data_IF_729487780716
#
_entry.id   IF_729487780716
#
_cell.length_a   1.000
_cell.length_b   1.000
_cell.length_c   1.000
_cell.angle_alpha   90.00
_cell.angle_beta   90.00
_cell.angle_gamma   90.00
#
_symmetry.space_group_name_H-M   'P 1'
#
loop_
_entity.id
_entity.type
_entity.pdbx_description
1 polymer ?
#
# COMPACT_ATOMS: atom_id res chain seq x y z
N UNK A 1 -21.86 12.16 -26.62
CA UNK A 1 -19.78 11.91 -26.92
C UNK A 1 -19.35 10.95 -25.58
N UNK A 2 -19.25 10.62 -25.39
CA UNK A 2 -18.38 10.33 -24.24
C UNK A 2 -17.04 10.92 -24.85
N UNK A 3 -17.01 11.82 -23.06
CA UNK A 3 -16.11 12.63 -22.95
C UNK A 3 -14.65 11.71 -22.84
N UNK A 4 -12.98 12.70 -22.96
CA UNK A 4 -11.66 11.37 -23.03
C UNK A 4 -11.46 11.21 -22.29
N UNK A 5 -10.41 9.98 -21.87
CA UNK A 5 -10.04 9.67 -20.37
C UNK A 5 -8.99 10.94 -19.59
N UNK A 6 -9.04 10.97 -18.82
CA UNK A 6 -8.31 12.10 -18.00
C UNK A 6 -7.57 11.45 -17.12
N UNK A 7 -7.58 10.44 -16.85
CA UNK A 7 -6.65 9.74 -15.64
C UNK A 7 -6.05 8.49 -16.47
N UNK A 8 -4.46 8.16 -15.99
CA UNK A 8 -4.04 6.81 -17.11
C UNK A 8 -4.66 5.63 -15.70
N UNK A 9 -5.57 5.19 -16.12
CA UNK A 9 -6.08 3.88 -15.24
C UNK A 9 -6.54 2.97 -16.23
N UNK A 10 -6.51 1.39 -15.82
CA UNK A 10 -7.25 0.77 -16.09
C UNK A 10 -8.39 0.40 -15.87
N UNK A 11 -9.49 -0.34 -15.02
CA UNK A 11 -10.49 -0.58 -14.55
C UNK A 11 -10.38 -0.01 -13.25
N UNK A 12 -11.26 1.55 -13.15
CA UNK A 12 -11.69 2.16 -11.76
C UNK A 12 -11.64 1.51 -10.79
N UNK A 13 -12.15 -0.14 -10.72
CA UNK A 13 -12.32 -0.71 -9.42
C UNK A 13 -10.99 -1.60 -9.22
N UNK A 14 -10.05 -1.44 -10.01
CA UNK A 14 -8.79 -1.82 -9.94
C UNK A 14 -7.73 -0.68 -8.98
N UNK A 15 -8.14 0.13 -9.37
CA UNK A 15 -7.03 1.37 -9.21
C UNK A 15 -6.23 1.26 -7.95
N UNK A 16 -6.55 0.93 -7.13
CA UNK A 16 -5.93 0.34 -5.60
C UNK A 16 -4.84 -0.35 -5.89
N UNK A 17 -5.63 -1.05 -6.55
CA UNK A 17 -4.49 -2.77 -6.48
C UNK A 17 -3.61 -2.73 -7.29
N UNK A 18 -3.39 -1.74 -8.30
CA UNK A 18 -2.70 -1.91 -9.41
C UNK A 18 -1.59 -0.98 -9.05
N UNK A 19 -1.76 -0.03 -7.93
CA UNK A 19 -0.90 1.07 -7.40
C UNK A 19 -0.55 0.11 -6.43
N UNK A 20 -0.83 -0.72 -5.43
CA UNK A 20 0.07 -1.08 -4.42
C UNK A 20 0.75 -2.42 -5.01
N UNK A 21 0.38 -2.89 -6.28
CA UNK A 21 1.39 -3.74 -6.98
C UNK A 21 2.48 -3.30 -7.34
N UNK A 22 2.60 -2.01 -7.84
CA UNK A 22 3.55 -1.24 -8.88
C UNK A 22 4.51 -0.63 -7.47
N UNK A 23 3.82 -0.59 -6.35
CA UNK A 23 4.67 0.23 -5.36
C UNK A 23 5.29 -0.88 -4.57
N UNK A 24 4.40 -2.39 -3.99
CA UNK A 24 6.10 -3.06 -3.54
C UNK A 24 6.68 -4.03 -4.75
N UNK A 25 6.41 -3.25 -5.88
CA UNK A 25 7.31 -4.02 -7.16
C UNK A 25 8.53 -3.25 -7.11
N UNK A 26 8.42 -1.86 -6.64
CA UNK A 26 9.15 -0.69 -7.22
C UNK A 26 10.07 -0.69 -5.52
N UNK A 27 9.48 -0.98 -4.60
CA UNK A 27 9.97 -0.84 -3.12
C UNK A 27 10.37 -2.28 -2.42
N UNK A 28 11.47 -2.93 -2.52
CA UNK A 28 11.62 -4.63 -2.17
C UNK A 28 10.86 -4.42 -0.09
N UNK A 29 11.15 -3.29 0.31
CA UNK A 29 11.26 -2.84 1.53
C UNK A 29 9.75 -2.93 1.90
N UNK A 30 8.86 -3.12 1.00
CA UNK A 30 7.42 -2.96 1.10
C UNK A 30 7.22 -4.59 1.03
N UNK A 31 5.91 -5.04 1.58
CA UNK A 31 4.63 -6.26 1.33
C UNK A 31 3.26 -5.87 1.16
N UNK A 32 2.66 -6.75 -0.01
CA UNK A 32 1.40 -6.29 0.20
C UNK A 32 0.69 -7.33 1.12
N UNK A 33 -0.03 -6.92 2.03
CA UNK A 33 -0.60 -8.04 2.77
C UNK A 33 -1.87 -9.17 1.85
N UNK A 34 -1.06 -10.49 1.79
CA UNK A 34 -1.38 -11.53 0.87
C UNK A 34 -2.94 -12.10 1.83
N UNK A 35 -4.11 -12.39 1.25
CA UNK A 35 -4.56 -13.27 1.25
C UNK A 35 -6.28 -13.21 1.18
N UNK A 36 -6.60 -11.74 1.07
CA UNK A 36 -7.85 -11.29 0.18
C UNK A 36 -7.90 -10.31 -0.49
N UNK A 37 -8.57 -10.21 -1.83
CA UNK A 37 -8.68 -9.01 -2.68
C UNK A 37 -9.06 -8.26 -2.19
N UNK A 38 -9.68 -7.85 -1.32
CA UNK A 38 -10.34 -6.72 -0.69
C UNK A 38 -9.17 -5.84 0.43
N UNK A 39 -8.47 -6.73 0.72
CA UNK A 39 -7.22 -6.55 1.55
C UNK A 39 -6.46 -5.65 0.84
N UNK A 40 -5.82 -3.74 1.71
CA UNK A 40 -5.44 -3.07 0.63
C UNK A 40 -4.57 -2.49 1.82
N UNK A 41 -3.28 -3.39 2.21
CA UNK A 41 -2.76 -3.07 3.37
C UNK A 41 -1.03 -3.34 2.87
N UNK A 42 -0.37 -2.15 3.02
CA UNK A 42 1.00 -2.01 2.69
C UNK A 42 2.02 -1.80 3.96
N UNK A 43 2.52 -3.41 4.09
CA UNK A 43 3.85 -3.41 5.47
C UNK A 43 4.84 -3.48 5.16
N UNK A 44 5.88 -3.28 6.30
CA UNK A 44 7.17 -3.68 6.20
C UNK A 44 7.64 -4.47 6.20
N UNK A 45 8.54 -5.02 4.80
CA UNK A 45 8.71 -6.95 4.54
C UNK A 45 10.00 -7.32 5.39
N UNK A 46 10.76 -6.52 6.34
CA UNK A 46 11.39 -6.71 7.28
C UNK A 46 11.20 -7.37 8.55
N UNK A 47 9.48 -6.93 9.03
CA UNK A 47 8.84 -7.16 10.21
C UNK A 47 7.86 -8.66 9.88
N UNK A 48 7.83 -9.30 11.18
CA UNK A 48 7.24 -11.11 10.96
C UNK A 48 6.95 -10.61 13.07
N UNK A 49 5.87 -11.15 13.21
CA UNK A 49 5.88 -11.78 14.57
C UNK A 49 6.91 -12.35 15.49
N UNK A 50 7.68 -13.34 14.90
CA UNK A 50 9.15 -13.35 15.15
C UNK A 50 10.48 -12.45 15.64
N UNK A 51 10.13 -11.67 15.08
CA UNK A 51 11.42 -11.18 14.83
C UNK A 51 11.32 -9.20 15.56
N UNK A 52 10.06 -9.01 15.62
CA UNK A 52 9.59 -7.77 15.94
C UNK A 52 9.61 -7.23 17.40
N UNK A 53 10.36 -6.59 17.79
CA UNK A 53 10.89 -6.29 19.25
C UNK A 53 10.02 -5.05 19.80
N UNK A 54 9.50 -4.07 18.77
CA UNK A 54 8.99 -3.00 19.08
C UNK A 54 7.56 -2.51 19.17
N UNK A 55 6.95 -1.98 19.61
CA UNK A 55 5.21 -1.23 19.05
C UNK A 55 5.26 -1.33 18.16
N UNK A 56 4.25 -2.09 17.07
CA UNK A 56 3.46 -1.58 15.96
C UNK A 56 2.91 -0.50 15.94
N UNK A 57 3.28 0.35 15.26
CA UNK A 57 2.57 1.49 14.91
C UNK A 57 1.79 1.39 13.23
N UNK A 58 0.47 1.41 13.24
CA UNK A 58 -0.35 1.45 12.05
C UNK A 58 -1.46 2.47 11.77
N UNK A 59 -1.50 3.13 10.55
CA UNK A 59 -2.54 4.27 10.28
C UNK A 59 -3.36 3.54 9.15
N UNK A 60 -3.85 4.22 8.25
CA UNK A 60 -4.95 3.62 7.19
C UNK A 60 -5.93 4.92 6.73
N UNK A 61 -6.18 5.07 5.79
CA UNK A 61 -7.40 5.84 5.01
C UNK A 61 -7.82 5.84 3.32
N UNK A 62 -8.84 6.25 3.10
CA UNK A 62 -8.94 6.32 1.28
C UNK A 62 -7.71 6.34 0.73
N UNK A 63 -7.83 5.75 -0.56
CA UNK A 63 -7.04 6.02 -1.53
C UNK A 63 -6.82 7.02 -2.50
N UNK A 64 -6.03 7.84 -2.82
CA UNK A 64 -5.94 9.60 -3.57
C UNK A 64 -5.76 10.56 -2.74
N UNK A 65 -4.61 9.95 -1.88
CA UNK A 65 -4.16 11.07 -1.10
C UNK A 65 -2.52 10.88 -0.90
N UNK A 66 -1.91 9.79 -1.84
CA UNK A 66 -0.74 9.59 -1.71
C UNK A 66 0.42 10.68 -2.05
N UNK A 67 1.70 10.78 -0.96
CA UNK A 67 2.12 9.02 -0.56
C UNK A 67 1.04 9.07 0.96
N UNK A 68 0.76 9.80 1.45
CA UNK A 68 -0.21 9.60 2.65
C UNK A 68 -1.40 7.94 2.06
N UNK A 69 -0.79 6.99 2.75
CA UNK A 69 0.06 6.90 3.78
C UNK A 69 1.00 5.47 3.49
N UNK A 70 1.10 4.98 2.53
CA UNK A 70 1.97 4.03 2.29
C UNK A 70 3.58 3.93 2.11
N UNK A 71 3.67 5.71 1.85
CA UNK A 71 4.82 6.11 1.50
C UNK A 71 5.56 6.52 2.89
N UNK A 72 4.47 6.31 4.01
CA UNK A 72 5.36 6.44 5.75
C UNK A 72 5.46 5.13 5.94
N UNK A 73 5.49 4.09 5.48
CA UNK A 73 5.86 2.68 5.70
C UNK A 73 7.25 2.24 5.71
N UNK A 74 7.77 2.14 6.82
CA UNK A 74 9.37 2.31 7.04
C UNK A 74 9.39 2.16 8.29
N UNK A 75 10.72 1.59 8.66
CA UNK A 75 11.83 2.30 9.91
C UNK A 75 12.00 3.35 10.28
N UNK A 76 11.23 3.99 11.34
CA UNK A 76 11.00 5.19 12.27
C UNK A 76 9.81 5.87 11.71
N UNK A 77 8.64 5.19 11.24
CA UNK A 77 7.31 5.50 11.28
C UNK A 77 6.80 4.50 11.30
N UNK A 78 5.74 4.01 10.06
CA UNK A 78 4.65 3.21 10.26
C UNK A 78 5.34 1.62 9.91
N UNK A 79 4.54 0.45 10.26
CA UNK A 79 4.79 -0.86 10.10
C UNK A 79 3.77 -0.84 9.55
N UNK A 80 2.50 -0.20 9.30
CA UNK A 80 1.78 -0.87 8.16
C UNK A 80 0.56 0.13 8.01
N UNK A 81 0.51 0.98 6.30
CA UNK A 81 -0.96 1.65 6.65
C UNK A 81 -1.72 0.92 5.16
#
# INVERSE_FOLDING_TARGET
MVPPAKKFINNPNDVVTEFIEGLVETYPRLQYLDGLPEVKVVLRADVSAANYDKVAVISGGGSGHEPAQDGYVGEGMLTAA
#
